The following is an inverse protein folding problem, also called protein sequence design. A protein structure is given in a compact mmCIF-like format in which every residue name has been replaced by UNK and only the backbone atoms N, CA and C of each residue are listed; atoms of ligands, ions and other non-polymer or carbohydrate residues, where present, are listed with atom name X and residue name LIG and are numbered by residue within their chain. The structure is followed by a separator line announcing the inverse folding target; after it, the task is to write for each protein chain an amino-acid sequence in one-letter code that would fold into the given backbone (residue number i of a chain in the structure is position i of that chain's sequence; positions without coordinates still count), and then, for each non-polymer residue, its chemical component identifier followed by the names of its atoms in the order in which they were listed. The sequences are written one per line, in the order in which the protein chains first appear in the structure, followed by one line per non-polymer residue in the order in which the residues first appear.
data_IF_586591842236
#
_entry.id   IF_586591842236
#
_cell.length_a   1.000
_cell.length_b   1.000
_cell.length_c   1.000
_cell.angle_alpha   90.00
_cell.angle_beta   90.00
_cell.angle_gamma   90.00
#
_symmetry.space_group_name_H-M   'P 1'
#
loop_
_entity.id
_entity.type
_entity.pdbx_description
1 polymer ?
#
# COMPACT_ATOMS: atom_id res chain seq x y z
N UNK A 1 5.93 -11.54 9.43
CA UNK A 1 4.58 -11.80 10.56
C UNK A 1 3.29 -10.66 10.20
N UNK A 2 1.70 -11.17 9.73
CA UNK A 2 0.91 -10.87 9.92
C UNK A 2 0.70 -9.75 10.81
N UNK A 3 -0.02 -8.79 10.95
CA UNK A 3 -0.94 -7.74 11.40
C UNK A 3 -2.14 -8.18 11.88
N UNK A 4 -2.66 -8.61 10.87
CA UNK A 4 -4.48 -9.31 10.54
C UNK A 4 -4.42 -10.64 10.98
N UNK A 5 -5.62 -11.16 11.06
CA UNK A 5 -6.27 -12.22 11.13
C UNK A 5 -7.07 -12.52 10.16
N UNK A 6 -7.18 -14.10 9.74
CA UNK A 6 -7.90 -14.72 8.90
C UNK A 6 -9.71 -14.34 9.81
N UNK A 7 -9.92 -14.62 10.93
CA UNK A 7 -10.65 -13.73 11.68
C UNK A 7 -11.26 -12.27 12.10
N UNK A 8 -10.47 -12.02 11.63
CA UNK A 8 -10.71 -10.50 11.70
C UNK A 8 -11.15 -10.03 10.18
N UNK A 9 -10.76 -10.78 9.48
CA UNK A 9 -11.52 -10.53 7.88
C UNK A 9 -12.58 -10.99 7.75
N UNK A 10 -12.95 -12.14 8.15
CA UNK A 10 -14.02 -12.60 8.37
C UNK A 10 -15.51 -11.91 9.29
N UNK A 11 -14.93 -11.49 10.16
CA UNK A 11 -15.94 -10.07 10.85
C UNK A 11 -15.91 -9.60 9.79
N UNK A 12 -15.29 -8.37 8.86
CA UNK A 12 -15.37 -7.44 8.47
C UNK A 12 -15.88 -7.92 7.07
N UNK A 13 -16.23 -9.39 6.33
CA UNK A 13 -16.77 -10.04 5.43
C UNK A 13 -17.73 -11.11 5.73
N UNK A 14 -18.57 -11.27 6.53
CA UNK A 14 -19.35 -12.42 7.18
C UNK A 14 -19.69 -13.36 5.89
N UNK A 15 -20.62 -12.35 4.98
CA UNK A 15 -21.02 -13.37 3.82
C UNK A 15 -20.25 -14.58 2.67
N UNK A 16 -18.91 -14.01 3.01
CA UNK A 16 -17.53 -14.81 2.53
C UNK A 16 -17.08 -15.54 3.41
N UNK A 17 -17.96 -15.85 4.49
CA UNK A 17 -17.11 -17.03 5.63
C UNK A 17 -18.15 -17.65 5.69
N UNK A 18 -17.82 -19.16 6.00
CA UNK A 18 -18.44 -20.36 6.23
C UNK A 18 -19.70 -19.74 7.29
N UNK A 19 -20.71 -21.29 7.71
CA UNK A 19 -21.87 -20.64 8.94
C UNK A 19 -21.18 -20.62 10.18
N UNK A 20 -19.55 -21.03 10.45
CA UNK A 20 -19.01 -20.81 11.41
C UNK A 20 -18.04 -19.68 11.38
N UNK A 21 -18.34 -18.54 10.45
CA UNK A 21 -18.06 -17.75 10.84
C UNK A 21 -15.88 -17.51 10.05
N UNK A 22 -15.99 -18.24 9.77
CA UNK A 22 -14.71 -18.71 9.34
C UNK A 22 -14.39 -18.93 7.72
N UNK A 23 -13.25 -18.80 6.89
CA UNK A 23 -12.62 -19.17 6.10
C UNK A 23 -12.02 -20.57 6.15
N UNK A 24 -11.90 -21.01 4.88
CA UNK A 24 -11.75 -22.58 5.15
C UNK A 24 -11.27 -22.79 3.10
N UNK A 25 -11.18 -24.09 3.00
CA UNK A 25 -10.98 -24.77 1.90
C UNK A 25 -12.17 -25.10 0.96
N UNK A 26 -13.36 -24.65 1.30
CA UNK A 26 -14.91 -24.37 0.97
C UNK A 26 -15.40 -23.15 0.36
N UNK A 27 -14.78 -22.28 1.30
CA UNK A 27 -14.68 -20.75 1.19
C UNK A 27 -14.40 -20.49 -0.37
N UNK A 28 -14.76 -19.48 -0.52
CA UNK A 28 -14.26 -18.36 -1.45
C UNK A 28 -14.14 -17.04 -1.42
N UNK A 29 -12.91 -16.43 -1.13
CA UNK A 29 -11.69 -17.17 -1.40
C UNK A 29 -11.45 -18.40 -0.11
N UNK A 30 -10.54 -19.20 -0.13
CA UNK A 30 -10.05 -20.18 0.56
C UNK A 30 -9.44 -19.44 1.46
N UNK A 31 -9.35 -20.16 2.71
CA UNK A 31 -8.67 -19.73 3.62
C UNK A 31 -6.85 -19.24 3.38
N UNK A 32 -6.52 -20.11 2.73
CA UNK A 32 -4.56 -19.89 2.32
C UNK A 32 -4.52 -18.76 1.44
N UNK A 33 -5.93 -18.32 0.40
CA UNK A 33 -5.76 -17.10 0.22
C UNK A 33 -5.80 -15.96 1.15
N UNK A 34 -6.35 -15.95 1.95
CA UNK A 34 -6.90 -14.90 3.27
C UNK A 34 -5.65 -14.69 3.31
N UNK A 35 -5.05 -15.86 3.72
CA UNK A 35 -3.84 -15.61 4.78
C UNK A 35 -2.13 -14.61 4.38
N UNK A 36 -2.81 -15.35 2.73
CA UNK A 36 -1.33 -14.86 1.96
C UNK A 36 -1.42 -13.21 1.83
N UNK A 37 -2.48 -12.82 1.45
CA UNK A 37 -3.00 -11.68 1.37
C UNK A 37 -2.90 -11.18 2.53
N UNK A 38 -3.27 -11.17 3.96
CA UNK A 38 -3.09 -10.89 4.89
C UNK A 38 -1.17 -10.40 5.17
N UNK A 39 -0.07 -11.46 4.74
CA UNK A 39 0.91 -11.42 4.86
C UNK A 39 1.34 -10.46 3.99
N UNK A 40 1.21 -10.21 2.60
CA UNK A 40 1.31 -9.31 1.44
C UNK A 40 1.35 -7.49 2.22
N UNK A 41 -0.51 -7.12 2.49
CA UNK A 41 -0.78 -6.28 3.12
C UNK A 41 0.36 -6.17 4.06
N UNK A 42 0.61 -6.85 5.33
CA UNK A 42 1.55 -6.60 6.11
C UNK A 42 3.02 -6.19 5.89
N UNK A 43 3.38 -7.18 4.61
CA UNK A 43 4.89 -6.80 3.95
C UNK A 43 4.37 -5.16 3.88
N UNK A 44 3.63 -5.01 3.34
CA UNK A 44 3.12 -3.23 2.03
C UNK A 44 3.43 -2.05 3.49
N UNK A 45 2.61 -2.78 4.71
CA UNK A 45 2.31 -1.34 6.00
C UNK A 45 4.00 -1.34 6.54
N UNK A 46 4.71 -3.01 6.82
CA UNK A 46 6.33 -2.62 7.09
C UNK A 46 7.03 -1.80 6.38
N UNK A 47 7.03 -1.83 4.70
CA UNK A 47 7.76 -0.86 3.74
C UNK A 47 7.52 -0.38 3.85
N UNK A 48 6.41 0.23 4.22
CA UNK A 48 5.35 2.24 3.81
C UNK A 48 6.06 2.41 5.48
N UNK A 49 5.65 2.09 6.47
CA UNK A 49 6.29 2.14 7.99
C UNK A 49 8.07 2.62 7.75
N UNK A 50 9.23 1.68 7.30
CA UNK A 50 10.34 1.52 7.08
C UNK A 50 10.44 2.79 6.81
N UNK A 51 10.30 3.21 5.66
CA UNK A 51 10.59 4.57 4.61
C UNK A 51 10.22 4.97 5.46
N UNK A 52 9.76 5.78 6.86
CA UNK A 52 9.53 6.84 8.16
C UNK A 52 10.79 6.76 8.97
N UNK A 53 11.59 5.16 8.80
CA UNK A 53 12.49 4.96 10.18
C UNK A 53 12.20 4.34 11.29
N UNK A 54 10.69 3.82 11.17
CA UNK A 54 10.07 3.23 11.98
C UNK A 54 10.83 1.84 11.85
N UNK A 55 11.11 0.93 12.91
CA UNK A 55 11.43 0.19 12.88
C UNK A 55 10.78 -1.37 12.98
N UNK A 56 10.39 -2.45 11.96
CA UNK A 56 9.86 -3.17 11.33
C UNK A 56 10.13 -4.90 11.56
N UNK A 57 8.89 -6.00 11.93
CA UNK A 57 8.16 -5.71 12.17
C UNK A 57 7.74 -4.73 13.57
N UNK A 58 6.81 -4.19 13.34
CA UNK A 58 5.83 -3.09 14.88
C UNK A 58 5.77 -3.86 15.73
N UNK A 59 5.99 -4.12 16.93
CA UNK A 59 5.86 -4.77 18.29
C UNK A 59 5.35 -4.27 19.02
N UNK A 60 5.18 -2.79 19.21
CA UNK A 60 4.30 -1.81 20.31
C UNK A 60 3.01 -2.15 20.42
N UNK A 61 2.47 -2.84 21.43
CA UNK A 61 1.27 -3.41 21.50
C UNK A 61 0.20 -2.48 21.54
N UNK A 62 0.61 -1.19 21.50
CA UNK A 62 -0.61 0.24 21.34
C UNK A 62 -1.24 0.42 20.20
N UNK A 63 0.16 -0.16 19.14
CA UNK A 63 -0.42 0.05 17.72
C UNK A 63 -0.82 -0.89 16.78
N UNK A 64 -0.82 -2.03 17.31
CA UNK A 64 -0.78 -3.17 16.74
C UNK A 64 -2.30 -3.40 16.47
N UNK A 65 -3.39 -3.25 17.39
CA UNK A 65 -4.66 -2.96 16.90
C UNK A 65 -5.05 -2.41 15.48
N UNK A 66 -4.44 -1.17 15.82
CA UNK A 66 -4.56 -0.03 14.27
C UNK A 66 -4.08 -0.65 13.17
N UNK A 67 -3.09 -1.44 12.96
CA UNK A 67 -1.91 -1.93 11.99
C UNK A 67 -3.31 -3.38 11.92
N UNK A 68 -3.45 -3.97 12.85
CA UNK A 68 -4.30 -5.29 12.32
C UNK A 68 -5.93 -4.86 11.80
N UNK A 69 -6.38 -3.81 12.44
CA UNK A 69 -7.64 -3.17 11.75
C UNK A 69 -7.00 -2.61 10.18
N UNK A 70 -6.14 -1.80 10.03
CA UNK A 70 -6.08 -1.81 8.54
C UNK A 70 -5.75 -2.76 7.78
N UNK A 71 -4.86 -3.75 8.09
CA UNK A 71 -4.70 -5.05 7.40
C UNK A 71 -5.98 -5.69 7.07
N UNK A 72 -6.56 -6.62 8.15
CA UNK A 72 -7.92 -6.48 8.00
C UNK A 72 -9.46 -6.43 6.65
N UNK A 73 -9.60 -4.76 7.44
CA UNK A 73 -9.69 -4.46 5.86
C UNK A 73 -9.70 -3.88 4.82
N UNK A 74 -8.22 -3.85 4.79
CA UNK A 74 -7.41 -4.11 3.30
C UNK A 74 -7.82 -5.59 2.69
N UNK A 75 -7.91 -6.95 2.70
CA UNK A 75 -8.07 -7.93 2.53
C UNK A 75 -9.91 -7.84 2.60
N UNK A 76 -10.50 -7.38 3.33
CA UNK A 76 -11.88 -7.78 3.45
C UNK A 76 -12.25 -7.03 2.25
N UNK A 77 -11.63 -5.55 1.52
CA UNK A 77 -11.78 -5.31 0.39
C UNK A 77 -11.66 -5.97 -0.99
N UNK A 78 -10.55 -6.58 -0.46
CA UNK A 78 -9.97 -8.01 -1.82
C UNK A 78 -10.91 -8.97 -1.45
N UNK A 79 -11.18 -9.43 -0.43
CA UNK A 79 -12.24 -10.88 -0.52
C UNK A 79 -13.63 -10.26 -0.82
N UNK A 80 -14.21 -9.05 -1.12
CA UNK A 80 -15.48 -8.38 -1.54
C UNK A 80 -15.20 -8.26 -3.71
N UNK A 81 -13.73 -7.86 -3.68
CA UNK A 81 -13.27 -7.40 -5.08
C UNK A 81 -13.41 -8.76 -5.80
N UNK A 82 -13.11 -10.01 -5.37
CA UNK A 82 -12.64 -11.38 -6.44
C UNK A 82 -14.25 -11.70 -6.05
N UNK A 83 -14.84 -11.39 -5.76
CA UNK A 83 -16.66 -11.75 -5.63
C UNK A 83 -17.61 -10.65 -6.92
N UNK A 84 -17.10 -9.87 -7.07
CA UNK A 84 -17.76 -9.23 -8.01
C UNK A 84 -18.45 -7.57 -7.23
N UNK A 85 -17.66 -7.29 -6.02
CA UNK A 85 -18.57 -6.18 -5.51
C UNK A 85 -17.41 -5.26 -4.59
N UNK A 86 -17.80 -3.72 -4.40
CA UNK A 86 -17.26 -3.03 -3.44
C UNK A 86 -16.34 -2.28 -4.64
N UNK A 87 -14.85 -1.89 -3.99
CA UNK A 87 -14.27 -0.42 -5.08
C UNK A 87 -13.62 -1.47 -6.15
N UNK A 88 -13.68 -2.69 -6.12
CA UNK A 88 -13.38 -3.52 -7.48
C UNK A 88 -14.16 -3.90 -8.21
N UNK A 89 -15.56 -3.97 -8.10
CA UNK A 89 -16.36 -4.41 -8.89
C UNK A 89 -16.81 -3.84 -10.03
N UNK A 90 -16.60 -2.53 -10.77
CA UNK A 90 -16.45 -2.18 -11.39
C UNK A 90 -15.36 -2.30 -13.06
N UNK A 91 -14.80 -2.99 -12.46
CA UNK A 91 -13.62 -3.75 -13.37
C UNK A 91 -13.62 -5.41 -12.88
N UNK A 92 -12.70 -6.36 -13.76
CA UNK A 92 -12.29 -7.77 -13.97
C UNK A 92 -10.99 -7.25 -13.30
N UNK A 93 -10.95 -7.32 -11.86
CA UNK A 93 -9.54 -6.62 -11.53
C UNK A 93 -9.23 -8.10 -10.60
N UNK A 94 -7.87 -8.04 -11.59
CA UNK A 94 -7.15 -9.54 -10.90
C UNK A 94 -6.72 -9.04 -9.55
N UNK A 95 -5.77 -10.24 -8.96
CA UNK A 95 -5.61 -10.40 -7.17
C UNK A 95 -4.12 -9.51 -7.62
N UNK A 96 -3.68 -9.52 -8.34
CA UNK A 96 -2.40 -8.47 -8.59
C UNK A 96 -2.55 -6.74 -8.58
N UNK A 97 -3.78 -7.01 -9.48
CA UNK A 97 -3.97 -5.09 -9.60
C UNK A 97 -4.86 -4.63 -8.54
N UNK A 98 -5.64 -5.72 -7.58
CA UNK A 98 -5.67 -5.37 -6.13
C UNK A 98 -5.08 -4.76 -5.29
N UNK A 99 -3.43 -5.98 -5.49
CA UNK A 99 -2.72 -5.74 -4.58
C UNK A 99 -1.88 -3.89 -4.58
N UNK A 100 -1.51 -4.46 -6.32
CA UNK A 100 -1.09 -2.30 -6.37
C UNK A 100 -1.89 -1.27 -6.07
N UNK A 101 -3.15 -1.03 -6.31
CA UNK A 101 -4.10 -0.49 -5.76
C UNK A 101 -4.10 -0.22 -4.20
N UNK A 102 -3.84 -1.54 -3.37
CA UNK A 102 -3.87 -1.42 -1.73
C UNK A 102 -2.51 -0.85 -1.37
N UNK A 103 -1.74 -1.50 -2.08
CA UNK A 103 0.33 -0.83 -1.76
C UNK A 103 0.10 1.06 -1.96
N UNK A 104 -0.71 1.62 -2.92
CA UNK A 104 -0.79 2.98 -3.04
C UNK A 104 -1.27 3.38 -1.78
N UNK A 105 -2.87 2.93 -1.71
CA UNK A 105 -3.49 2.94 -0.42
C UNK A 105 -2.98 2.90 0.94
N UNK A 106 -1.96 2.00 1.03
CA UNK A 106 -1.26 2.04 2.24
C UNK A 106 0.26 2.65 2.54
N UNK A 107 0.22 3.21 1.55
CA UNK A 107 1.05 4.41 1.90
C UNK A 107 1.02 5.59 2.06
N UNK A 108 -0.59 6.05 1.21
CA UNK A 108 -1.15 6.94 1.55
C UNK A 108 -1.75 7.42 3.13
N UNK A 109 -2.08 5.90 3.25
CA UNK A 109 -2.85 5.66 4.83
C UNK A 109 -1.74 6.03 6.18
N UNK A 110 -0.29 5.18 5.83
CA UNK A 110 0.91 5.54 6.67
C UNK A 110 1.20 6.98 6.80
N UNK A 111 1.14 7.74 5.49
CA UNK A 111 1.54 9.42 5.34
C UNK A 111 0.66 10.03 6.24
N UNK A 112 -0.48 9.71 5.85
CA UNK A 112 -1.76 10.30 6.79
C UNK A 112 -1.58 10.26 8.07
N UNK A 113 -0.81 8.78 8.87
CA UNK A 113 -1.21 8.50 10.33
C UNK A 113 0.20 8.33 10.84
N UNK A 114 1.63 8.49 10.05
CA UNK A 114 2.59 8.68 10.58
C UNK A 114 2.66 9.75 12.14
N UNK A 115 2.59 10.65 11.48
CA UNK A 115 2.69 11.99 13.14
C UNK A 115 2.29 11.11 14.17
N UNK A 116 0.95 10.68 14.40
CA UNK A 116 0.19 10.07 15.70
C UNK A 116 0.65 8.32 15.92
N UNK A 117 1.42 7.86 14.94
CA UNK A 117 1.84 6.61 14.96
C UNK A 117 3.41 6.98 15.59
N UNK A 118 4.31 7.63 15.19
CA UNK A 118 5.54 8.16 15.67
C UNK A 118 5.38 8.66 17.18
N UNK A 119 4.75 9.31 17.62
CA UNK A 119 4.06 10.21 18.39
C UNK A 119 4.13 8.57 19.68
N UNK A 120 3.30 6.99 19.06
CA UNK A 120 2.83 6.15 20.30
C UNK A 120 4.50 5.16 20.19
N UNK A 121 5.17 5.20 19.09
CA UNK A 121 6.33 4.70 18.61
C UNK A 121 7.76 5.35 19.42
N UNK A 122 7.50 6.29 19.70
CA UNK A 122 8.61 7.26 20.46
C UNK A 122 9.70 7.77 19.73
N UNK A 123 9.42 7.74 17.94
CA UNK A 123 10.02 7.92 17.05
C UNK A 123 9.95 9.12 16.75
N UNK A 124 10.86 9.77 16.34
CA UNK A 124 10.86 11.09 15.38
C UNK A 124 10.57 11.22 14.20
N UNK A 125 9.55 11.23 13.53
CA UNK A 125 9.35 10.43 12.09
C UNK A 125 10.37 11.92 11.52
N UNK A 126 11.23 10.75 10.40
CA UNK A 126 11.94 11.63 9.31
C UNK A 126 11.07 12.48 8.52
N UNK A 127 10.96 13.24 8.23
CA UNK A 127 10.11 13.73 7.01
C UNK A 127 11.08 13.53 6.07
N UNK A 128 10.70 12.79 5.41
CA UNK A 128 11.49 13.03 3.58
C UNK A 128 11.26 14.11 3.27
N UNK A 129 12.36 14.61 3.06
CA UNK A 129 12.93 15.62 2.34
C UNK A 129 12.27 15.39 0.95
N UNK A 130 11.22 16.20 0.08
CA UNK A 130 11.06 16.15 -0.85
C UNK A 130 12.64 16.14 -1.64
N UNK A 131 12.78 15.07 -2.52
CA UNK A 131 13.97 15.29 -3.08
C UNK A 131 13.76 16.95 -4.10
N UNK A 132 14.06 17.65 -3.65
CA UNK A 132 14.04 18.76 -4.49
C UNK A 132 15.21 18.51 -6.01
N UNK A 133 14.72 17.67 -6.89
CA UNK A 133 15.35 17.65 -8.34
C UNK A 133 15.83 18.75 -8.59
N UNK A 134 16.79 19.68 -8.32
CA UNK A 134 17.46 20.64 -9.30
C UNK A 134 17.91 20.12 -10.60
N UNK A 135 16.74 20.53 -11.37
CA UNK A 135 16.96 20.44 -12.65
C UNK A 135 17.73 21.83 -13.10
N UNK A 136 19.24 21.35 -13.01
CA UNK A 136 20.80 21.63 -13.35
C UNK A 136 20.27 22.80 -14.62
N UNK A 137 19.85 24.15 -14.71
CA UNK A 137 19.73 24.56 -15.89
C UNK A 137 20.49 24.37 -17.27
N UNK A 138 20.25 23.68 -18.33
CA UNK A 138 20.81 23.32 -19.19
C UNK A 138 21.19 24.59 -19.62
N UNK A 139 22.16 25.32 -19.72
CA UNK A 139 23.12 26.86 -20.19
C UNK A 139 23.07 25.58 -21.83
N UNK A 140 21.83 25.94 -22.42
CA UNK A 140 22.26 26.02 -23.81
C UNK A 140 23.12 26.73 -24.53
N UNK A 141 24.35 25.76 -24.94
CA UNK A 141 25.35 25.77 -25.50
C UNK A 141 24.92 26.41 -26.64
N UNK A 142 24.88 27.85 -26.79
CA UNK A 142 25.25 28.25 -28.33
C UNK A 142 26.20 28.12 -28.89
N UNK A 143 26.24 26.99 -29.26
CA UNK A 143 27.85 26.98 -30.49
C UNK A 143 27.31 26.66 -31.93
N UNK A 144 26.03 26.86 -32.40
CA UNK A 144 25.54 26.91 -33.59
C UNK A 144 25.89 28.41 -34.34
N UNK A 145 27.42 28.90 -34.70
CA UNK A 145 27.50 29.78 -35.69
C UNK A 145 26.94 29.56 -36.87
N UNK A 146 25.87 29.85 -37.05
CA UNK A 146 25.55 29.76 -38.88
C UNK A 146 25.72 30.97 -40.00
N UNK A 147 26.99 30.02 -40.20
CA UNK A 147 28.03 31.02 -41.15
C UNK A 147 26.70 30.46 -42.55
N UNK A 148 26.54 32.14 -42.46
CA UNK A 148 25.83 32.33 -43.91
C UNK A 148 26.78 32.42 -44.75
N UNK A 149 26.42 31.77 -46.03
CA UNK A 149 26.63 31.66 -47.16
C UNK A 149 25.70 32.06 -48.18
N UNK A 150 25.46 33.54 -48.79
CA UNK A 150 24.90 33.79 -49.13
C UNK A 150 25.69 32.87 -50.70
N UNK A 151 24.40 33.07 -51.05
CA UNK A 151 24.06 32.35 -53.01
C UNK A 151 24.12 32.92 -53.62
N UNK A 152 24.96 34.14 -53.99
CA UNK A 152 24.26 34.54 -55.54
C UNK A 152 24.37 33.87 -56.71
N UNK A 153 23.48 33.84 -57.20
CA UNK A 153 23.52 33.82 -58.57
C UNK A 153 22.49 35.06 -59.65
#
# INVERSE_FOLDING_TARGET
MSYGTAAGVAALAPRYANAAGRFDENTTPKLAHVTDWLAQVSAMLDVALSGYGVETPVTVAAILPMLAGYANAQVAAMVRGVNGQGRFAEKPTTADEMLLIIGDATAAWVTKNIGGLGALLDVTPVTLATPTVTIGSFTRRDGYSSDGSEYTA
#
